data_IF_920068919870
#
_entry.id   IF_920068919870
#
_cell.length_a   1.000
_cell.length_b   1.000
_cell.length_c   1.000
_cell.angle_alpha   90.00
_cell.angle_beta   90.00
_cell.angle_gamma   90.00
#
_symmetry.space_group_name_H-M   'P 1'
#
loop_
_entity.id
_entity.type
_entity.pdbx_description
1 polymer ?
#
# COMPACT_ATOMS: atom_id res chain seq x y z
N UNK A 1 6.51 12.59 2.64
CA UNK A 1 5.78 12.30 1.60
C UNK A 1 6.73 12.83 0.37
N UNK A 2 6.91 11.70 -0.74
CA UNK A 2 7.65 11.21 -1.85
C UNK A 2 6.74 11.08 -2.70
N UNK A 3 6.84 12.04 -4.12
CA UNK A 3 5.69 11.99 -5.27
C UNK A 3 6.45 11.38 -6.21
N UNK A 4 5.86 10.67 -7.07
CA UNK A 4 6.63 10.17 -8.26
C UNK A 4 6.08 9.92 -9.52
N UNK A 5 6.28 10.33 -10.84
CA UNK A 5 5.75 10.80 -11.75
C UNK A 5 5.88 8.92 -12.56
N UNK A 6 4.50 8.67 -12.69
CA UNK A 6 4.30 6.90 -13.09
C UNK A 6 4.25 7.13 -14.99
N UNK A 7 5.49 6.49 -15.28
CA UNK A 7 5.41 6.53 -16.94
C UNK A 7 4.58 5.16 -17.72
N UNK A 8 4.55 5.68 -18.54
CA UNK A 8 3.84 4.33 -19.34
C UNK A 8 4.36 3.08 -19.52
N UNK A 9 6.10 2.91 -19.46
CA UNK A 9 6.96 1.96 -18.98
C UNK A 9 6.62 1.31 -18.35
N UNK A 10 6.70 2.09 -17.27
CA UNK A 10 6.49 1.36 -16.06
C UNK A 10 5.20 0.99 -15.29
N UNK A 11 4.02 1.49 -15.67
CA UNK A 11 2.70 0.67 -16.06
C UNK A 11 2.89 -0.44 -16.64
N UNK A 12 3.39 -0.71 -18.03
CA UNK A 12 4.13 -2.04 -19.04
C UNK A 12 4.54 -3.31 -18.02
N UNK A 13 5.66 -2.97 -17.29
CA UNK A 13 6.21 -3.57 -16.47
C UNK A 13 5.62 -4.30 -15.37
N UNK A 14 4.46 -3.19 -14.88
CA UNK A 14 3.51 -3.52 -13.78
C UNK A 14 2.52 -4.69 -14.10
N UNK A 15 1.80 -4.50 -15.33
CA UNK A 15 1.12 -5.40 -16.19
C UNK A 15 1.62 -6.83 -16.23
N UNK A 16 2.61 -6.59 -16.66
CA UNK A 16 3.28 -8.03 -17.04
C UNK A 16 3.27 -8.91 -15.65
N UNK A 17 4.05 -8.19 -14.30
CA UNK A 17 4.30 -8.62 -13.39
C UNK A 17 2.53 -9.05 -13.01
N UNK A 18 1.77 -8.51 -13.23
CA UNK A 18 0.53 -8.23 -12.73
C UNK A 18 -0.21 -10.07 -13.38
N UNK A 19 -0.03 -10.03 -14.74
CA UNK A 19 -0.69 -11.25 -15.48
C UNK A 19 0.14 -12.57 -14.96
N UNK A 20 1.98 -12.36 -14.88
CA UNK A 20 2.24 -13.61 -13.72
C UNK A 20 2.00 -13.95 -12.92
N UNK A 21 1.73 -12.91 -11.65
CA UNK A 21 0.81 -13.50 -10.55
C UNK A 21 -0.52 -13.91 -10.49
N UNK A 22 -1.22 -13.16 -11.77
CA UNK A 22 -2.72 -13.83 -11.71
C UNK A 22 -2.79 -15.53 -12.28
N UNK A 23 -1.63 -15.77 -12.80
CA UNK A 23 -1.58 -17.11 -13.64
C UNK A 23 -1.51 -18.46 -12.28
N UNK A 24 -0.64 -17.57 -11.25
CA UNK A 24 0.01 -18.52 -10.14
C UNK A 24 -1.13 -18.61 -8.88
N UNK A 25 -2.02 -17.54 -8.85
CA UNK A 25 -2.84 -17.02 -7.70
C UNK A 25 -4.47 -17.99 -8.15
N UNK A 26 -4.69 -18.03 -8.71
CA UNK A 26 -6.32 -18.08 -9.05
C UNK A 26 -6.66 -17.13 -8.34
N UNK A 27 -6.33 -15.71 -9.42
CA UNK A 27 -7.09 -14.94 -8.77
C UNK A 27 -9.16 -14.59 -8.96
N UNK A 28 -9.29 -14.19 -7.69
CA UNK A 28 -11.38 -14.16 -8.39
C UNK A 28 -11.65 -13.06 -8.79
N UNK A 29 -10.41 -11.60 -8.69
CA UNK A 29 -10.59 -10.59 -8.98
C UNK A 29 -10.22 -9.78 -10.69
N UNK A 30 -10.05 -11.24 -11.67
CA UNK A 30 -9.15 -11.36 -13.08
C UNK A 30 -8.71 -10.18 -13.20
N UNK A 31 -7.40 -10.07 -12.48
CA UNK A 31 -6.29 -9.49 -12.69
C UNK A 31 -6.30 -7.59 -13.15
N UNK A 32 -8.02 -6.76 -12.53
CA UNK A 32 -7.88 -5.31 -13.15
C UNK A 32 -7.82 -5.07 -11.65
N UNK A 33 -7.97 -5.30 -10.27
CA UNK A 33 -8.18 -4.93 -9.12
C UNK A 33 -6.72 -4.54 -8.28
N UNK A 34 -5.95 -5.08 -8.89
CA UNK A 34 -4.63 -5.40 -8.44
C UNK A 34 -3.29 -4.54 -8.98
N UNK A 35 -3.53 -3.78 -9.94
CA UNK A 35 -2.55 -2.40 -10.73
C UNK A 35 -2.37 -2.20 -10.04
N UNK A 36 -2.95 -0.90 -9.14
CA UNK A 36 -2.47 -0.47 -8.86
C UNK A 36 -1.59 -0.48 -7.00
N UNK A 37 -1.92 -2.09 -6.80
CA UNK A 37 -1.13 -2.94 -5.52
C UNK A 37 0.22 -2.82 -6.02
N UNK A 38 0.56 -3.38 -7.18
CA UNK A 38 1.54 -3.56 -8.05
C UNK A 38 2.91 -2.67 -8.16
N UNK A 39 1.67 -1.70 -8.88
CA UNK A 39 2.58 -0.16 -9.13
C UNK A 39 2.99 0.75 -7.93
N UNK A 40 2.32 0.53 -6.98
CA UNK A 40 2.57 0.96 -5.41
C UNK A 40 3.91 -0.10 -4.74
N UNK A 41 3.71 -1.38 -5.45
CA UNK A 41 5.08 -2.46 -4.90
C UNK A 41 6.12 -2.02 -5.79
N UNK A 42 5.94 -2.10 -7.01
CA UNK A 42 6.94 -1.62 -7.99
C UNK A 42 7.68 -0.09 -8.03
N UNK A 43 6.67 1.36 -7.47
CA UNK A 43 7.32 2.52 -7.29
C UNK A 43 8.12 2.39 -6.28
N UNK A 44 7.68 1.56 -4.79
CA UNK A 44 8.44 1.34 -3.92
C UNK A 44 10.15 0.81 -3.62
N UNK A 45 9.66 -0.18 -4.36
CA UNK A 45 11.20 -0.75 -4.82
C UNK A 45 11.92 -0.36 -5.29
N UNK A 46 11.66 0.50 -6.43
CA UNK A 46 12.36 1.37 -7.33
C UNK A 46 13.01 2.58 -6.44
N UNK A 47 12.53 3.36 -5.70
CA UNK A 47 13.01 4.29 -4.50
C UNK A 47 13.79 3.21 -3.52
N UNK A 48 13.93 2.18 -3.11
CA UNK A 48 14.42 1.30 -1.84
C UNK A 48 15.18 0.65 -2.46
N UNK A 49 16.39 1.37 -2.98
CA UNK A 49 17.70 0.88 -3.65
C UNK A 49 18.56 -0.26 -3.21
N UNK A 50 18.30 -1.38 -3.28
CA UNK A 50 18.93 -2.80 -3.08
C UNK A 50 17.95 -3.53 -1.98
N UNK A 51 15.83 -2.94 -2.28
CA UNK A 51 15.59 -3.90 -1.96
C UNK A 51 15.67 -5.25 -2.66
N UNK A 52 15.03 -6.28 -2.34
CA UNK A 52 14.12 -7.20 -2.93
C UNK A 52 12.80 -7.32 -3.24
N UNK A 53 12.58 -7.40 -4.67
CA UNK A 53 10.99 -7.60 -4.71
C UNK A 53 10.43 -9.14 -4.93
N UNK A 54 9.63 -9.81 -4.05
CA UNK A 54 9.01 -10.82 -3.93
C UNK A 54 7.68 -11.29 -3.92
N UNK A 55 7.22 -10.08 -3.70
CA UNK A 55 5.27 -10.42 -3.56
C UNK A 55 4.89 -11.70 -3.57
N UNK A 56 5.14 -11.95 -2.06
CA UNK A 56 4.60 -13.05 -1.46
C UNK A 56 3.22 -12.36 -0.71
N UNK A 57 2.71 -13.58 0.06
CA UNK A 57 1.04 -13.57 0.68
C UNK A 57 1.56 -12.43 1.83
N UNK A 58 2.20 -12.54 2.53
CA UNK A 58 2.86 -12.20 3.74
C UNK A 58 3.39 -10.88 3.96
N UNK A 59 4.30 -10.32 2.36
CA UNK A 59 4.96 -9.30 2.46
C UNK A 59 5.79 -9.30 0.92
N UNK A 60 5.30 -8.50 0.51
CA UNK A 60 6.25 -7.53 -1.02
C UNK A 60 7.79 -7.39 -1.28
N UNK A 61 8.39 -6.85 -0.73
CA UNK A 61 9.66 -6.51 -0.46
C UNK A 61 10.77 -6.97 0.62
N UNK A 62 12.00 -7.26 0.45
CA UNK A 62 12.76 -6.95 1.38
C UNK A 62 13.62 -6.51 1.63
N UNK A 63 13.58 -5.40 2.57
CA UNK A 63 15.01 -4.16 2.57
C UNK A 63 15.98 -4.79 3.87
N UNK A 64 17.09 -4.63 3.74
CA UNK A 64 18.03 -5.24 5.13
C UNK A 64 17.79 -6.25 6.06
N UNK A 65 17.24 -7.40 5.63
CA UNK A 65 16.60 -8.09 6.06
C UNK A 65 15.14 -8.35 6.77
N UNK A 66 14.68 -6.79 6.33
CA UNK A 66 13.16 -6.72 7.04
C UNK A 66 11.81 -6.91 5.69
N UNK A 67 10.95 -7.74 6.40
CA UNK A 67 9.96 -8.38 5.62
C UNK A 67 8.70 -6.70 5.33
N UNK A 68 9.05 -6.38 4.43
CA UNK A 68 7.73 -5.26 4.04
C UNK A 68 6.82 -5.20 3.29
N UNK A 69 5.55 -5.31 3.50
CA UNK A 69 4.25 -5.13 3.09
C UNK A 69 3.73 -3.70 2.93
N UNK A 70 3.30 -3.17 0.88
CA UNK A 70 3.40 -2.00 0.50
C UNK A 70 1.63 -2.06 0.63
N UNK A 71 1.16 -1.24 1.57
CA UNK A 71 -0.34 -0.84 1.40
C UNK A 71 -0.51 0.25 0.61
N UNK A 72 -0.98 0.47 -0.93
CA UNK A 72 -1.65 1.11 -1.84
C UNK A 72 -2.91 1.17 -1.83
N UNK A 73 -3.32 2.59 -1.78
CA UNK A 73 -4.81 3.29 -2.08
C UNK A 73 -4.56 4.00 -3.19
N UNK A 74 -6.03 3.99 -3.78
CA UNK A 74 -6.29 5.12 -5.17
C UNK A 74 -6.66 6.38 -4.51
N UNK A 75 -6.09 7.45 -5.17
CA UNK A 75 -6.82 8.75 -4.82
C UNK A 75 -7.41 9.38 -6.33
N UNK A 76 -7.86 10.15 -5.82
CA UNK A 76 -8.33 11.03 -7.03
C UNK A 76 -7.24 12.71 -6.75
N UNK A 77 -6.67 13.31 -6.03
CA UNK A 77 -6.01 14.50 -5.72
C UNK A 77 -4.67 13.88 -5.16
N UNK A 78 -4.06 14.89 -4.83
CA UNK A 78 -2.68 14.76 -4.20
C UNK A 78 -3.18 14.63 -2.28
N UNK A 79 -2.85 13.56 -1.70
CA UNK A 79 -2.82 13.26 -0.74
C UNK A 79 -2.58 14.02 0.58
N UNK A 80 -3.27 14.42 1.54
CA UNK A 80 -3.32 15.47 2.55
C UNK A 80 -2.65 14.60 3.60
N UNK A 81 -2.11 15.23 4.82
CA UNK A 81 -1.50 14.92 5.86
C UNK A 81 -2.80 14.04 6.89
N UNK A 82 -3.93 14.26 6.94
CA UNK A 82 -4.79 13.98 7.47
C UNK A 82 -5.62 12.55 6.66
N UNK A 83 -5.63 12.33 5.51
CA UNK A 83 -6.07 11.17 5.22
C UNK A 83 -5.17 9.66 6.02
N UNK A 84 -5.97 8.78 5.79
CA UNK A 84 -5.93 7.48 6.00
C UNK A 84 -4.88 6.82 5.59
N UNK A 85 -3.88 6.24 6.49
CA UNK A 85 -3.47 5.08 5.91
C UNK A 85 -3.77 3.44 7.38
N UNK A 86 -4.65 2.83 6.09
CA UNK A 86 -4.99 1.91 6.60
C UNK A 86 -4.48 -0.18 6.03
N UNK A 87 -4.77 -0.77 7.33
CA UNK A 87 -4.37 -2.05 7.13
C UNK A 87 -5.32 -3.01 7.67
N UNK A 88 -5.79 -3.76 6.23
CA UNK A 88 -7.37 -4.71 6.50
C UNK A 88 -7.05 -5.46 7.67
N UNK A 89 -8.09 -5.63 9.10
CA UNK A 89 -8.24 -6.63 10.10
C UNK A 89 -7.52 -8.22 9.30
N UNK A 90 -7.91 -8.65 7.85
CA UNK A 90 -7.52 -9.71 7.62
C UNK A 90 -6.08 -9.72 7.14
N UNK A 91 -5.33 -8.43 7.46
CA UNK A 91 -3.81 -8.47 7.86
C UNK A 91 -3.16 -8.57 8.53
N UNK A 92 -3.89 -8.57 9.51
CA UNK A 92 -3.46 -9.08 11.47
C UNK A 92 -2.27 -10.42 11.61
N UNK A 93 -2.87 -11.46 10.68
CA UNK A 93 -2.07 -12.93 10.45
C UNK A 93 -0.80 -12.49 9.12
N UNK A 94 -0.52 -11.50 8.98
CA UNK A 94 0.85 -11.71 7.65
C UNK A 94 1.88 -11.61 8.83
N UNK A 95 2.89 -12.16 8.17
CA UNK A 95 4.40 -11.91 8.54
C UNK A 95 5.13 -11.30 7.70
N UNK A 96 4.90 -9.47 8.47
CA UNK A 96 5.69 -8.61 8.00
C UNK A 96 6.52 -7.96 9.15
N UNK A 97 7.31 -7.28 8.87
CA UNK A 97 8.03 -6.62 10.11
C UNK A 97 7.50 -4.66 9.88
N UNK A 98 7.61 -4.23 8.47
CA UNK A 98 6.51 -3.11 8.52
C UNK A 98 5.83 -3.08 6.89
N UNK A 99 5.48 -1.86 7.63
CA UNK A 99 4.21 -1.35 6.40
C UNK A 99 5.00 0.07 5.82
N UNK A 100 4.68 -0.08 4.20
CA UNK A 100 4.65 1.34 3.56
C UNK A 100 3.47 1.75 2.80
N UNK A 101 3.53 2.72 3.23
CA UNK A 101 1.80 3.18 2.78
C UNK A 101 2.36 4.07 1.33
N UNK A 102 1.47 3.77 0.43
CA UNK A 102 1.46 4.55 -1.21
C UNK A 102 0.05 5.14 -1.26
N UNK A 103 0.01 6.35 -2.18
CA UNK A 103 -1.27 6.49 -2.66
C UNK A 103 -1.43 6.87 -3.93
N UNK A 104 -1.85 6.41 -4.95
CA UNK A 104 -1.51 6.57 -6.52
C UNK A 104 -3.32 6.98 -7.25
N UNK A 105 -2.82 8.25 -7.85
CA UNK A 105 -3.70 8.89 -8.95
C UNK A 105 -4.80 7.60 -9.61
N UNK A 106 -6.16 7.75 -9.66
CA UNK A 106 -6.58 6.50 -10.22
C UNK A 106 -6.62 6.45 -11.56
N UNK A 107 -5.93 7.40 -12.21
CA UNK A 107 -5.40 7.51 -13.84
C UNK A 107 -4.46 6.92 -13.92
N UNK A 108 -3.77 6.71 -12.69
CA UNK A 108 -1.84 5.81 -13.01
C UNK A 108 -1.16 6.85 -12.67
N UNK A 109 -1.26 8.24 -12.92
CA UNK A 109 -0.17 8.69 -13.31
C UNK A 109 1.00 9.09 -12.80
N UNK A 110 0.46 9.45 -11.56
CA UNK A 110 1.14 9.99 -10.06
C UNK A 110 1.20 9.01 -8.90
N UNK A 111 2.05 8.49 -8.48
CA UNK A 111 2.38 8.31 -6.91
C UNK A 111 2.87 8.97 -5.74
N UNK A 112 2.77 8.92 -4.37
CA UNK A 112 3.31 9.07 -3.38
C UNK A 112 3.39 7.94 -2.38
N UNK A 113 4.80 8.30 -2.08
CA UNK A 113 5.35 7.19 -0.72
C UNK A 113 5.01 8.11 0.06
N UNK A 114 4.12 7.65 0.80
CA UNK A 114 3.47 8.63 2.04
C UNK A 114 4.93 8.42 3.67
N UNK A 115 4.62 6.90 3.66
CA UNK A 115 5.59 6.87 4.74
C UNK A 115 5.82 5.47 5.00
N UNK A 116 6.43 5.15 6.04
CA UNK A 116 7.03 4.34 6.77
C UNK A 116 6.35 3.98 8.22
N UNK A 117 6.01 2.55 8.84
CA UNK A 117 5.57 2.03 10.33
C UNK A 117 6.15 0.95 10.74
N UNK A 118 6.48 0.32 11.67
CA UNK A 118 6.77 -0.71 12.26
C UNK A 118 5.71 -1.53 12.28
N UNK A 119 5.28 -2.70 11.91
CA UNK A 119 4.17 -3.35 12.27
C UNK A 119 3.39 -3.31 13.41
N UNK A 120 4.46 -3.35 14.74
CA UNK A 120 4.01 -3.64 15.84
C UNK A 120 3.31 -1.92 16.53
N UNK A 121 4.38 -1.06 16.06
CA UNK A 121 4.34 0.07 16.73
C UNK A 121 2.90 0.85 15.44
N UNK A 122 2.18 0.50 14.31
CA UNK A 122 1.41 0.52 13.29
C UNK A 122 -0.01 0.24 14.65
N UNK A 123 -0.11 -1.73 14.91
CA UNK A 123 -1.21 -1.80 15.75
C UNK A 123 -1.50 -1.13 16.95
N UNK A 124 -0.02 -0.56 18.08
CA UNK A 124 -0.09 0.26 19.03
C UNK A 124 -0.73 1.39 18.58
N UNK A 125 -0.83 2.06 17.60
CA UNK A 125 -1.55 3.78 17.32
C UNK A 125 -2.77 3.54 16.60
N UNK A 126 -2.68 2.79 15.86
CA UNK A 126 -4.01 3.01 14.91
C UNK A 126 -5.52 2.46 15.69
N UNK A 127 -6.35 3.16 15.02
CA UNK A 127 -7.66 3.26 15.61
C UNK A 127 -8.47 1.57 14.93
N UNK A 128 -8.96 1.00 15.46
CA UNK A 128 -9.88 0.28 14.68
C UNK A 128 -11.16 0.55 14.43
N UNK A 129 -11.90 0.25 12.95
CA UNK A 129 -12.66 0.63 12.56
C UNK A 129 -13.73 0.06 12.15
N UNK A 130 -14.79 -0.58 12.04
CA UNK A 130 -15.64 -1.05 12.05
C UNK A 130 -16.18 -0.64 10.20
N UNK A 131 -16.56 -1.57 9.74
CA UNK A 131 -17.18 -1.61 8.08
C UNK A 131 -18.24 -0.73 8.80
N UNK A 132 -19.04 0.47 7.79
CA UNK A 132 -19.73 1.51 7.99
C UNK A 132 -19.10 2.30 8.67
N UNK A 133 -18.63 2.58 10.14
CA UNK A 133 -18.20 3.53 10.97
C UNK A 133 -17.62 4.74 9.77
N UNK A 134 -17.75 5.68 10.03
CA UNK A 134 -17.19 7.24 9.73
C UNK A 134 -15.82 7.64 10.40
N UNK A 135 -14.86 8.18 9.88
CA UNK A 135 -13.53 8.18 10.79
C UNK A 135 -14.04 10.33 10.63
N UNK A 136 -14.42 10.50 11.64
CA UNK A 136 -14.59 11.44 12.20
C UNK A 136 -13.15 12.58 11.56
N UNK A 137 -12.24 12.00 11.69
CA UNK A 137 -10.56 13.05 11.41
C UNK A 137 -10.93 13.70 9.83
N UNK A 138 -11.38 12.96 9.01
CA UNK A 138 -11.06 12.82 7.60
C UNK A 138 -12.44 13.23 7.12
N UNK A 139 -13.78 12.29 7.44
CA UNK A 139 -15.00 11.75 7.37
C UNK A 139 -15.33 10.88 5.82
N UNK A 140 -14.30 9.96 6.52
CA UNK A 140 -13.93 8.50 5.18
C UNK A 140 -15.49 7.97 6.12
N UNK A 141 -16.48 7.18 5.13
CA UNK A 141 -16.95 5.79 5.52
C UNK A 141 -15.67 4.67 5.10
N UNK A 142 -15.60 4.16 6.36
CA UNK A 142 -15.19 2.38 6.34
C UNK A 142 -15.44 1.61 5.29
N UNK A 143 -15.36 1.06 4.83
CA UNK A 143 -15.86 -0.16 3.77
C UNK A 143 -15.72 -1.43 3.99
N UNK A 144 -14.84 -1.74 5.02
CA UNK A 144 -14.32 -3.01 5.42
C UNK A 144 -13.55 -2.84 7.20
N UNK A 145 -13.73 -3.80 7.52
CA UNK A 145 -12.97 -3.50 9.34
C UNK A 145 -11.63 -3.72 8.96
N UNK A 146 -10.71 -2.74 9.40
CA UNK A 146 -9.35 -2.08 9.46
C UNK A 146 -8.90 -1.57 10.42
N UNK A 147 -7.37 -1.40 10.68
CA UNK A 147 -6.64 -0.12 11.51
C UNK A 147 -6.35 1.08 10.55
N UNK A 148 -6.69 1.96 11.02
CA UNK A 148 -6.40 3.38 10.50
C UNK A 148 -5.31 3.75 11.66
N UNK A 149 -4.94 4.94 10.67
CA UNK A 149 -3.92 6.10 11.49
C UNK A 149 -3.71 6.88 10.38
N UNK A 150 -3.44 8.53 10.75
CA UNK A 150 -2.97 9.46 9.55
C UNK A 150 -1.55 9.57 8.70
N UNK A 151 -1.66 9.71 7.27
CA UNK A 151 -0.80 10.09 7.33
C UNK A 151 0.99 10.89 8.12
N UNK A 152 0.14 12.01 8.49
CA UNK A 152 1.35 12.42 9.98
C UNK A 152 1.83 12.32 10.99
N UNK A 153 1.33 10.97 11.08
CA UNK A 153 1.80 9.65 12.24
C UNK A 153 2.81 8.92 11.45
N UNK A 154 3.08 8.66 9.86
CA UNK A 154 3.99 7.85 9.85
C UNK A 154 5.55 8.45 9.81
N UNK A 155 6.33 7.68 10.07
CA UNK A 155 7.60 7.97 9.55
C UNK A 155 7.76 8.09 8.12
N UNK A 156 9.02 8.91 7.98
CA UNK A 156 9.51 9.30 7.06
C UNK A 156 10.57 8.05 6.24
N UNK A 157 10.84 7.91 5.05
CA UNK A 157 11.56 6.93 4.56
C UNK A 157 12.78 7.34 4.38
#
# INVERSE_FOLDING_TARGET
MIEIDITKDMIGQCEAKAKDIGRLRNSITKGKGNLAGIVGEYVTHQHLKGSEWQNTYDYDLIENNKKIDVKTKRCSSKPRDNYDCSVAETSLHQDCDEYIFVRILNDLSKAWILGRMGRDAFFKKAKHMKKGQVDKSNNFKVHANCYNLTIKELNTL
#
